data_IF_850623743837
#
_entry.id   IF_850623743837
#
_cell.length_a   1.000
_cell.length_b   1.000
_cell.length_c   1.000
_cell.angle_alpha   90.00
_cell.angle_beta   90.00
_cell.angle_gamma   90.00
#
_symmetry.space_group_name_H-M   'P 1'
#
loop_
_entity.id
_entity.type
_entity.pdbx_description
1 polymer ?
#
# COMPACT_ATOMS: atom_id res chain seq x y z
N UNK A 1 9.38 -2.41 -15.86
CA UNK A 1 9.52 -1.90 -17.21
C UNK A 1 10.18 -3.29 -18.28
N UNK A 2 11.59 -3.00 -17.76
CA UNK A 2 12.79 -3.59 -18.44
C UNK A 2 12.40 -5.61 -18.76
N UNK A 3 11.89 -5.75 -17.25
CA UNK A 3 11.33 -6.68 -16.92
C UNK A 3 10.00 -7.50 -17.91
N UNK A 4 9.35 -6.73 -18.69
CA UNK A 4 8.09 -6.89 -19.50
C UNK A 4 6.90 -6.93 -18.75
N UNK A 5 6.88 -5.92 -17.30
CA UNK A 5 6.25 -5.42 -16.80
C UNK A 5 5.12 -4.18 -16.97
N UNK A 6 4.14 -4.29 -17.34
CA UNK A 6 3.61 -2.75 -17.64
C UNK A 6 3.14 -1.78 -16.27
N UNK A 7 3.49 -0.71 -16.63
CA UNK A 7 3.37 0.01 -15.57
C UNK A 7 2.34 0.88 -15.40
N UNK A 8 1.57 1.54 -14.51
CA UNK A 8 0.64 2.20 -14.86
C UNK A 8 0.24 2.92 -13.01
N UNK A 9 0.75 4.93 -13.16
CA UNK A 9 1.04 5.37 -12.05
C UNK A 9 -0.42 6.39 -12.04
N UNK A 10 -0.96 6.08 -10.81
CA UNK A 10 -2.16 6.98 -10.74
C UNK A 10 -1.43 8.51 -9.80
N UNK A 11 -1.94 9.32 -10.17
CA UNK A 11 -1.16 10.53 -9.59
C UNK A 11 -2.61 11.08 -8.80
N UNK A 12 -1.67 12.02 -7.58
CA UNK A 12 -3.01 12.69 -6.74
C UNK A 12 -4.33 13.15 -7.54
N UNK A 13 -4.25 13.99 -8.37
CA UNK A 13 -5.21 13.96 -9.51
C UNK A 13 -6.53 12.75 -9.81
N UNK A 14 -5.83 11.93 -9.83
CA UNK A 14 -6.30 10.75 -10.69
C UNK A 14 -6.89 9.58 -9.20
N UNK A 15 -6.00 9.90 -7.99
CA UNK A 15 -6.46 9.19 -7.00
C UNK A 15 -7.59 10.30 -6.25
N UNK A 16 -7.79 11.47 -6.63
CA UNK A 16 -9.60 12.40 -5.93
C UNK A 16 -10.45 11.99 -6.94
N UNK A 17 -10.09 12.14 -8.33
CA UNK A 17 -11.45 11.04 -9.21
C UNK A 17 -12.17 10.01 -8.85
N UNK A 18 -10.65 9.24 -8.46
CA UNK A 18 -11.00 7.69 -8.07
C UNK A 18 -11.44 7.73 -6.32
N UNK A 19 -11.61 8.58 -6.00
CA UNK A 19 -12.16 8.88 -4.49
C UNK A 19 -11.56 7.99 -3.22
N UNK A 20 -10.02 8.29 -3.76
CA UNK A 20 -9.40 7.50 -3.19
C UNK A 20 -8.35 7.98 -1.70
N UNK A 21 -9.57 9.19 -1.09
CA UNK A 21 -9.36 10.00 0.19
C UNK A 21 -8.07 9.76 1.27
N UNK A 22 -8.10 8.16 1.67
CA UNK A 22 -7.21 7.81 2.66
C UNK A 22 -5.83 7.75 2.12
N UNK A 23 -5.41 7.47 1.26
CA UNK A 23 -4.03 7.81 0.62
C UNK A 23 -3.76 9.03 0.34
N UNK A 24 -4.67 9.73 -0.14
CA UNK A 24 -4.63 10.94 -0.29
C UNK A 24 -4.40 12.20 0.90
N UNK A 25 -5.36 11.18 2.32
CA UNK A 25 -5.21 12.35 3.34
C UNK A 25 -3.94 11.97 4.17
N UNK A 26 -3.38 10.41 4.03
CA UNK A 26 -1.87 10.25 5.01
C UNK A 26 -0.83 11.52 4.19
N UNK A 27 -0.67 10.92 2.98
CA UNK A 27 0.48 11.87 1.89
C UNK A 27 0.55 13.05 1.99
N UNK A 28 -0.69 13.86 2.77
CA UNK A 28 -0.97 15.51 2.62
C UNK A 28 0.09 16.00 3.50
N UNK A 29 0.54 15.11 4.32
CA UNK A 29 1.61 15.46 5.63
C UNK A 29 3.15 16.18 4.05
N UNK A 30 3.40 15.50 2.93
CA UNK A 30 4.52 15.34 2.67
C UNK A 30 4.97 15.86 1.53
N UNK A 31 5.86 16.75 0.99
CA UNK A 31 6.07 17.38 0.04
C UNK A 31 5.93 16.53 -1.40
N UNK A 32 6.07 14.88 -1.15
CA UNK A 32 6.09 14.26 -2.36
C UNK A 32 5.14 13.56 -1.72
N UNK A 33 3.96 13.94 -3.18
CA UNK A 33 2.48 13.49 -3.20
C UNK A 33 2.70 11.95 -3.52
N UNK A 34 1.45 11.55 -2.63
CA UNK A 34 1.36 10.24 -2.55
C UNK A 34 0.98 9.94 -3.88
N UNK A 35 1.15 8.62 -4.38
CA UNK A 35 0.39 7.57 -5.43
C UNK A 35 0.56 6.65 -5.67
N UNK A 36 -0.32 5.94 -6.76
CA UNK A 36 -0.94 4.38 -6.62
C UNK A 36 -0.19 3.98 -7.47
N UNK A 37 0.44 2.78 -7.71
CA UNK A 37 1.69 2.28 -8.78
C UNK A 37 0.83 1.14 -8.77
N UNK A 38 0.53 0.87 -10.13
CA UNK A 38 -0.33 -1.01 -10.70
C UNK A 38 0.64 -1.37 -11.79
N UNK A 39 1.07 -2.31 -11.29
CA UNK A 39 1.76 -3.26 -12.10
C UNK A 39 1.11 -4.89 -12.41
N UNK A 40 1.42 -4.59 -13.83
CA UNK A 40 0.66 -6.19 -14.59
C UNK A 40 1.70 -6.72 -15.07
N UNK A 41 1.75 -8.32 -14.95
CA UNK A 41 2.00 -8.90 -15.98
C UNK A 41 1.62 -10.58 -15.87
N UNK A 42 1.56 -10.81 -17.20
CA UNK A 42 0.47 -11.98 -17.84
C UNK A 42 1.62 -12.85 -18.83
N UNK A 43 2.18 -13.97 -17.99
CA UNK A 43 2.72 -14.96 -18.61
C UNK A 43 2.10 -15.62 -19.82
N UNK A 44 2.41 -16.42 -20.92
CA UNK A 44 2.00 -17.03 -21.58
C UNK A 44 1.57 -18.35 -21.42
N UNK A 45 -0.04 -18.29 -21.57
CA UNK A 45 -1.30 -19.45 -20.99
C UNK A 45 -1.76 -19.40 -19.49
N UNK A 46 -1.24 -18.21 -19.51
CA UNK A 46 -1.96 -17.76 -18.36
C UNK A 46 -3.09 -17.52 -17.68
N UNK A 47 -4.07 -18.18 -16.70
CA UNK A 47 -5.39 -17.97 -16.91
C UNK A 47 -6.75 -16.45 -16.63
N UNK A 48 -7.44 -16.52 -17.16
CA UNK A 48 -8.28 -15.22 -17.20
C UNK A 48 -8.14 -14.17 -16.22
N UNK A 49 -8.54 -14.88 -14.79
CA UNK A 49 -8.81 -13.93 -14.01
C UNK A 49 -6.97 -13.39 -13.06
N UNK A 50 -6.58 -12.26 -12.75
CA UNK A 50 -5.10 -12.17 -11.75
C UNK A 50 -5.52 -12.92 -10.80
N UNK A 51 -4.47 -12.90 -10.05
CA UNK A 51 -4.22 -12.68 -8.28
C UNK A 51 -3.39 -11.60 -8.42
N UNK A 52 -4.27 -11.00 -7.39
CA UNK A 52 -3.67 -9.60 -6.89
C UNK A 52 -2.74 -9.39 -5.73
N UNK A 53 -1.81 -8.98 -5.68
CA UNK A 53 -0.78 -8.41 -4.52
C UNK A 53 -0.74 -7.07 -4.43
N UNK A 54 -1.00 -6.34 -2.85
CA UNK A 54 -1.24 -5.35 -2.53
C UNK A 54 -0.24 -4.91 -1.44
N UNK A 55 0.70 -3.51 -2.04
CA UNK A 55 1.62 -3.26 -1.08
C UNK A 55 1.66 -2.11 -0.48
N UNK A 56 1.80 -2.29 0.79
CA UNK A 56 1.96 -0.67 1.83
C UNK A 56 3.42 -0.23 1.10
N UNK A 57 3.37 0.57 1.12
CA UNK A 57 4.57 1.72 0.18
C UNK A 57 4.90 2.41 0.90
N UNK A 58 4.97 3.13 2.09
CA UNK A 58 5.33 4.16 3.02
C UNK A 58 6.90 4.37 3.05
N UNK A 59 7.08 5.08 1.97
CA UNK A 59 8.53 5.83 2.25
C UNK A 59 9.31 6.06 3.11
N UNK A 60 8.44 6.75 3.71
CA UNK A 60 9.11 7.15 5.27
C UNK A 60 7.67 7.30 5.98
N UNK A 61 7.66 6.86 7.37
CA UNK A 61 7.21 7.03 8.39
C UNK A 61 7.17 7.43 9.50
N UNK A 62 6.71 9.09 9.64
CA UNK A 62 7.57 10.06 11.62
C UNK A 62 6.10 9.55 12.15
N UNK A 63 4.87 8.68 11.90
CA UNK A 63 3.45 9.24 12.33
C UNK A 63 2.57 10.08 12.55
N UNK A 64 3.02 11.00 11.26
CA UNK A 64 2.35 12.28 11.03
C UNK A 64 2.32 12.98 12.22
N UNK A 65 1.00 13.77 12.47
CA UNK A 65 0.79 14.07 13.89
C UNK A 65 1.02 13.54 15.38
N UNK A 66 0.64 12.02 15.23
CA UNK A 66 0.96 10.99 16.31
C UNK A 66 2.21 11.11 16.28
N UNK A 67 3.57 11.75 16.07
CA UNK A 67 4.56 11.58 16.19
C UNK A 67 5.24 10.65 17.32
N UNK A 68 6.10 9.85 15.84
CA UNK A 68 6.79 8.60 16.74
C UNK A 68 7.82 9.16 17.74
N UNK A 69 8.64 8.70 18.42
CA UNK A 69 9.63 9.07 19.14
C UNK A 69 10.99 8.28 19.02
N UNK A 70 12.26 9.00 19.13
CA UNK A 70 13.48 8.15 18.80
C UNK A 70 13.63 7.31 18.17
N UNK A 71 14.27 6.24 18.72
CA UNK A 71 14.39 4.67 17.63
C UNK A 71 12.90 4.20 16.90
N UNK A 72 12.24 4.86 17.50
CA UNK A 72 10.79 4.21 16.39
C UNK A 72 10.91 4.67 15.37
N UNK A 73 11.35 5.93 14.85
CA UNK A 73 11.41 6.11 13.53
C UNK A 73 12.82 5.74 12.48
N UNK A 74 13.57 5.78 13.44
CA UNK A 74 15.32 5.18 12.69
C UNK A 74 14.69 4.69 11.47
N UNK A 75 14.30 3.13 11.50
CA UNK A 75 14.39 2.26 10.09
C UNK A 75 13.08 2.58 9.30
N UNK A 76 12.08 3.50 10.31
CA UNK A 76 10.50 3.54 9.07
C UNK A 76 11.09 4.29 7.75
N UNK A 77 12.44 4.33 7.34
CA UNK A 77 12.45 3.99 5.83
C UNK A 77 11.85 2.70 5.25
N UNK A 78 12.05 1.96 6.28
CA UNK A 78 11.47 0.33 5.80
C UNK A 78 10.50 0.06 5.57
N UNK A 79 9.79 1.07 5.92
CA UNK A 79 7.78 1.12 6.37
C UNK A 79 7.06 1.07 4.57
N UNK A 80 8.15 0.40 3.79
CA UNK A 80 7.48 0.54 2.44
C UNK A 80 8.03 -0.93 1.78
N UNK A 81 8.58 -1.75 2.84
CA UNK A 81 8.84 -3.21 2.34
C UNK A 81 7.48 -3.81 2.26
N UNK A 82 6.33 -3.94 2.46
CA UNK A 82 5.19 -4.24 1.96
C UNK A 82 5.33 -4.38 0.61
N UNK A 83 5.67 -2.69 -0.23
CA UNK A 83 5.37 -2.38 -1.32
C UNK A 83 6.77 -3.18 -2.07
N UNK A 84 7.52 -3.41 -1.74
CA UNK A 84 8.86 -4.14 -2.14
C UNK A 84 9.03 -5.32 -2.17
N UNK A 85 8.43 -6.09 -1.66
CA UNK A 85 8.02 -7.41 -1.74
C UNK A 85 7.21 -7.89 -2.74
N UNK A 86 6.18 -6.44 -3.38
CA UNK A 86 5.37 -6.82 -4.30
C UNK A 86 5.95 -6.62 -5.60
N UNK A 87 7.13 -5.84 -5.58
CA UNK A 87 7.97 -5.63 -6.71
C UNK A 87 8.55 -6.66 -6.90
N UNK A 88 9.02 -7.36 -6.18
CA UNK A 88 10.58 -8.23 -5.53
C UNK A 88 9.67 -9.16 -6.11
N UNK A 89 8.48 -9.88 -6.04
CA UNK A 89 7.52 -11.19 -6.80
C UNK A 89 7.25 -11.02 -8.14
N UNK A 90 6.76 -9.77 -8.65
CA UNK A 90 6.71 -9.39 -9.85
C UNK A 90 7.44 -9.59 -10.70
N UNK A 91 8.99 -9.32 -10.30
CA UNK A 91 9.80 -9.10 -11.12
C UNK A 91 10.45 -10.47 -11.25
N UNK A 92 9.98 -11.43 -9.99
CA UNK A 92 10.82 -13.33 -10.16
C UNK A 92 9.77 -13.64 -11.31
N UNK A 93 8.69 -13.56 -11.21
CA UNK A 93 7.66 -14.07 -11.92
C UNK A 93 8.06 -13.64 -13.31
N UNK A 94 8.07 -12.32 -14.12
CA UNK A 94 8.52 -12.23 -15.00
C UNK A 94 9.60 -12.67 -16.01
N UNK A 95 10.72 -12.47 -14.91
CA UNK A 95 12.06 -12.77 -15.65
C UNK A 95 11.87 -14.41 -15.74
N UNK A 96 11.02 -15.28 -14.41
CA UNK A 96 11.04 -16.99 -15.39
C UNK A 96 10.41 -17.41 -16.20
N UNK A 97 9.48 -15.96 -16.12
CA UNK A 97 8.29 -16.64 -17.73
C UNK A 97 7.26 -17.34 -17.23
N UNK A 98 7.34 -16.89 -15.86
CA UNK A 98 5.87 -17.89 -15.01
C UNK A 98 4.62 -18.06 -16.25
N UNK A 99 3.44 -18.59 -16.04
CA UNK A 99 2.65 -18.78 -17.09
C UNK A 99 1.54 -18.31 -16.13
N UNK A 100 1.45 -17.18 -15.00
CA UNK A 100 0.28 -16.33 -14.50
C UNK A 100 0.17 -14.96 -14.46
N UNK A 101 -0.92 -15.18 -14.24
CA UNK A 101 -1.56 -13.61 -14.68
C UNK A 101 -1.64 -12.81 -13.47
N UNK A 102 -0.69 -11.87 -12.96
CA UNK A 102 -0.56 -11.13 -11.92
C UNK A 102 -0.38 -9.95 -11.89
N UNK A 103 -1.87 -8.90 -10.99
CA UNK A 103 -1.43 -7.46 -10.73
C UNK A 103 -0.78 -7.02 -8.95
N UNK A 104 -0.20 -6.06 -9.37
CA UNK A 104 0.52 -5.61 -8.07
C UNK A 104 -0.07 -3.70 -8.05
N UNK A 105 -0.86 -3.80 -6.74
CA UNK A 105 -1.34 -2.46 -6.49
C UNK A 105 -0.44 -2.29 -5.38
N UNK A 106 0.39 -1.00 -5.56
CA UNK A 106 1.11 -0.32 -4.51
C UNK A 106 0.79 0.78 -3.58
N UNK A 107 0.38 1.24 -2.72
CA UNK A 107 0.00 2.50 -2.09
C UNK A 107 1.11 3.32 -1.97
N UNK A 108 1.64 4.43 -2.34
CA UNK A 108 3.01 4.55 -1.94
C UNK A 108 2.88 6.09 -1.28
N UNK A 109 3.24 6.38 -0.49
CA UNK A 109 3.27 8.02 0.33
C UNK A 109 4.61 7.96 1.35
N UNK A 110 4.79 8.82 1.98
CA UNK A 110 5.35 9.53 2.98
C UNK A 110 4.27 10.03 4.57
N UNK A 111 4.43 9.28 5.47
CA UNK A 111 3.23 9.92 6.34
C UNK A 111 4.62 10.85 6.99
N UNK A 112 4.35 12.24 7.25
CA UNK A 112 5.04 13.39 7.47
C UNK A 112 3.93 14.45 8.08
N UNK A 113 4.65 15.17 9.62
CA UNK A 113 4.49 16.52 10.43
C UNK A 113 4.26 17.33 9.18
N UNK A 114 3.53 18.03 8.92
CA UNK A 114 3.46 19.50 8.48
C UNK A 114 1.92 20.40 8.94
N UNK A 115 1.89 21.38 8.16
CA UNK A 115 0.48 22.29 8.48
C UNK A 115 -0.57 21.57 7.66
N UNK A 116 -0.37 20.54 6.62
CA UNK A 116 -1.35 20.07 5.46
C UNK A 116 -1.29 18.81 5.98
N UNK A 117 -0.89 17.85 7.01
CA UNK A 117 -0.86 16.71 7.67
C UNK A 117 -2.35 16.09 8.45
N UNK A 118 -2.63 15.33 7.85
CA UNK A 118 -3.99 14.82 8.34
C UNK A 118 -3.95 14.38 10.09
N UNK A 119 -4.87 15.00 10.62
CA UNK A 119 -5.10 15.14 12.11
C UNK A 119 -6.10 14.30 12.29
N UNK A 120 -5.32 13.48 14.05
CA UNK A 120 -6.10 13.55 15.14
C UNK A 120 -7.77 13.59 14.56
N UNK A 121 -8.58 12.77 14.46
CA UNK A 121 -10.52 13.54 14.73
C UNK A 121 -10.66 13.57 13.53
N UNK A 122 -10.04 13.88 12.59
CA UNK A 122 -10.44 14.04 11.14
C UNK A 122 -11.10 12.83 10.31
N UNK A 123 -12.22 12.89 9.77
CA UNK A 123 -13.10 12.01 9.83
C UNK A 123 -13.06 12.00 7.48
N UNK A 124 -12.50 10.89 7.21
CA UNK A 124 -12.17 10.66 5.84
C UNK A 124 -13.01 9.41 5.38
N UNK A 125 -13.45 10.10 3.76
CA UNK A 125 -14.19 8.77 2.97
C UNK A 125 -13.21 7.92 2.05
N UNK A 126 -13.15 6.63 2.62
CA UNK A 126 -12.56 5.98 1.86
C UNK A 126 -12.83 6.00 0.26
N UNK A 127 -12.11 5.09 -0.40
CA UNK A 127 -12.62 4.67 -1.92
C UNK A 127 -13.70 3.69 -2.34
N UNK A 128 -14.03 2.88 -1.00
CA UNK A 128 -15.16 1.93 -0.69
C UNK A 128 -16.47 2.71 -0.65
N UNK A 129 -16.57 4.27 -0.16
CA UNK A 129 -17.50 4.74 0.26
C UNK A 129 -17.92 4.98 1.92
N UNK A 130 -16.99 3.70 2.67
CA UNK A 130 -17.14 4.25 4.16
C UNK A 130 -16.19 5.04 4.46
N UNK A 131 -16.44 5.61 5.81
CA UNK A 131 -16.21 6.96 6.58
C UNK A 131 -15.51 6.00 7.75
N UNK A 132 -13.89 7.13 7.65
CA UNK A 132 -13.07 6.46 8.82
C UNK A 132 -12.68 7.72 9.82
N UNK A 133 -12.78 7.59 11.45
CA UNK A 133 -12.61 8.93 12.33
C UNK A 133 -11.27 8.46 12.57
N UNK A 134 -9.82 9.05 12.30
CA UNK A 134 -8.56 9.08 12.30
C UNK A 134 -8.52 9.43 13.66
N UNK A 135 -8.18 8.33 14.83
CA UNK A 135 -8.28 8.54 15.98
C UNK A 135 -6.58 8.92 15.78
N UNK A 136 -5.59 7.71 15.14
CA UNK A 136 -4.09 7.94 15.21
C UNK A 136 -3.85 8.16 14.17
N UNK A 137 -2.71 8.73 13.61
CA UNK A 137 -2.14 9.75 12.61
C UNK A 137 -1.24 8.07 12.33
N UNK A 138 -0.05 7.19 12.85
CA UNK A 138 0.48 6.38 13.18
C UNK A 138 -0.36 5.15 12.92
N UNK A 139 -1.27 5.32 12.41
CA UNK A 139 -2.03 3.83 11.74
C UNK A 139 -2.65 4.07 10.29
N UNK A 140 -1.63 4.70 10.01
CA UNK A 140 -1.23 4.82 8.30
C UNK A 140 -1.50 3.83 7.38
N UNK A 141 -0.85 2.71 7.81
CA UNK A 141 -0.24 1.74 6.77
C UNK A 141 -2.13 1.18 6.30
N UNK A 142 -3.03 0.94 7.26
CA UNK A 142 -4.06 0.59 7.22
C UNK A 142 -5.38 1.20 6.20
N UNK A 143 -5.03 2.71 6.08
CA UNK A 143 -5.87 3.21 5.59
C UNK A 143 -5.69 3.76 4.30
N UNK A 144 -4.29 3.68 3.78
CA UNK A 144 -3.76 3.14 2.14
C UNK A 144 -3.88 2.17 2.05
N UNK A 145 -3.98 1.01 2.58
CA UNK A 145 -4.25 -0.39 2.12
C UNK A 145 -5.73 -0.48 1.85
N UNK A 146 -7.06 0.21 2.87
CA UNK A 146 -7.88 0.41 2.86
C UNK A 146 -8.79 0.24 0.90
N UNK A 147 -8.10 1.76 0.47
CA UNK A 147 -8.30 1.90 -1.28
C UNK A 147 -7.64 1.37 -2.00
N UNK A 148 -6.25 0.58 -1.58
CA UNK A 148 -5.75 0.04 -2.63
C UNK A 148 -6.54 -1.27 -2.71
N UNK A 149 -6.84 -2.10 -1.84
CA UNK A 149 -7.56 -3.30 -1.53
C UNK A 149 -9.10 -2.86 -2.33
N UNK A 150 -9.54 -1.97 -2.23
CA UNK A 150 -10.82 -1.96 -2.73
C UNK A 150 -10.58 -1.47 -4.21
N UNK A 151 -9.62 -0.97 -4.57
CA UNK A 151 -9.33 -0.60 -6.19
C UNK A 151 -9.05 -1.46 -6.69
N UNK A 152 -8.41 -2.97 -5.90
CA UNK A 152 -7.82 -4.32 -6.68
C UNK A 152 -8.87 -4.93 -7.00
N UNK A 153 -10.15 -5.18 -5.73
CA UNK A 153 -11.25 -5.54 -5.69
C UNK A 153 -11.98 -5.35 -6.80
N UNK A 154 -12.32 -4.25 -6.99
CA UNK A 154 -13.14 -3.65 -7.91
C UNK A 154 -12.57 -3.99 -9.35
N UNK A 155 -11.84 -3.08 -9.99
CA UNK A 155 -10.73 -2.96 -11.10
C UNK A 155 -10.92 -4.50 -11.61
N UNK A 156 -10.02 -5.15 -11.08
CA UNK A 156 -9.70 -6.94 -11.08
C UNK A 156 -10.36 -7.75 -11.29
N UNK A 157 -11.19 -7.90 -10.54
CA UNK A 157 -12.00 -8.91 -9.85
C UNK A 157 -11.13 -10.32 -9.87
N UNK A 158 -9.75 -10.20 -9.28
CA UNK A 158 -9.33 -11.31 -8.48
C UNK A 158 -9.30 -12.41 -8.82
N UNK A 159 -8.98 -13.32 -8.85
CA UNK A 159 -8.98 -15.01 -7.83
C UNK A 159 -8.82 -14.88 -6.40
N UNK A 160 -7.85 -14.07 -6.09
CA UNK A 160 -7.22 -13.61 -4.59
C UNK A 160 -6.49 -12.92 -4.67
N UNK A 161 -6.70 -11.41 -3.82
CA UNK A 161 -5.82 -10.84 -2.74
C UNK A 161 -5.00 -10.97 -1.58
N UNK A 162 -4.05 -10.58 -1.82
CA UNK A 162 -2.74 -11.12 -1.09
C UNK A 162 -2.03 -9.73 -0.72
N UNK A 163 -2.39 -8.79 0.68
CA UNK A 163 -1.15 -8.16 0.90
C UNK A 163 -0.36 -7.73 1.95
N UNK A 164 0.51 -7.04 1.45
CA UNK A 164 1.89 -7.17 2.32
C UNK A 164 2.24 -5.81 2.88
N UNK A 165 2.33 -6.08 4.04
CA UNK A 165 2.49 -4.94 4.53
C UNK A 165 3.27 -4.96 6.42
N UNK A 166 4.67 -3.94 6.44
CA UNK A 166 5.35 -3.69 7.71
C UNK A 166 4.07 -3.08 8.85
N UNK A 167 2.92 -3.43 9.10
CA UNK A 167 1.83 -2.92 9.13
C UNK A 167 1.25 -2.61 11.06
N UNK A 168 1.96 -3.78 11.57
CA UNK A 168 2.34 -3.66 13.06
C UNK A 168 3.06 -3.70 13.71
N UNK A 169 3.58 -2.84 14.72
CA UNK A 169 4.90 -4.00 16.23
C UNK A 169 4.30 -5.08 16.25
N UNK A 170 2.73 -5.16 16.62
CA UNK A 170 2.53 -6.17 17.26
C UNK A 170 2.56 -7.77 17.30
N UNK A 171 2.83 -7.69 15.63
CA UNK A 171 3.19 -8.90 14.66
C UNK A 171 4.47 -9.30 15.50
N UNK A 172 5.58 -8.35 15.56
CA UNK A 172 7.20 -8.61 15.96
C UNK A 172 6.91 -8.75 17.47
N UNK A 173 6.17 -8.03 18.31
CA UNK A 173 6.33 -8.80 19.54
C UNK A 173 5.29 -9.99 19.91
N UNK A 174 4.55 -10.60 19.09
CA UNK A 174 3.57 -11.37 19.52
C UNK A 174 4.77 -12.94 18.61
N UNK A 175 5.02 -12.65 17.33
CA UNK A 175 5.94 -13.93 16.16
C UNK A 175 7.19 -13.91 16.68
N UNK A 176 7.63 -13.10 17.15
CA UNK A 176 9.28 -12.85 17.10
C UNK A 176 9.59 -11.95 15.52
N UNK A 177 11.26 -11.57 15.52
CA UNK A 177 11.40 -10.94 13.96
C UNK A 177 11.94 -12.05 13.15
N UNK A 178 11.52 -13.16 13.04
CA UNK A 178 11.66 -14.43 12.00
C UNK A 178 10.49 -14.72 11.13
N UNK A 179 9.32 -14.63 11.77
CA UNK A 179 8.18 -15.33 11.26
C UNK A 179 7.10 -13.98 10.77
N UNK A 180 6.25 -14.16 9.78
CA UNK A 180 5.19 -12.79 9.07
C UNK A 180 3.69 -13.51 10.08
N UNK A 181 3.13 -12.11 10.12
CA UNK A 181 1.50 -12.75 10.84
C UNK A 181 0.95 -12.94 9.33
N UNK A 182 0.03 -14.19 9.73
CA UNK A 182 -1.19 -14.16 8.08
C UNK A 182 -1.99 -13.90 8.80
N UNK A 183 -3.05 -13.39 8.57
CA UNK A 183 -4.65 -13.54 8.55
C UNK A 183 -5.13 -13.80 7.23
N UNK A 184 -6.40 -14.64 7.26
CA UNK A 184 -6.41 -15.26 6.30
C UNK A 184 -8.25 -15.12 6.32
N UNK A 185 -9.25 -14.92 5.79
CA UNK A 185 -10.34 -15.71 5.65
C UNK A 185 -11.18 -17.17 5.56
#
# INVERSE_FOLDING_TARGET
>A
REAGIDVEILDTARLGELGMNAILAVGSGSVRPPRVAVLRYRGKGAPAQPLAFVGKGVCFDSGGLCIKRGEQMFDMKADMGGAAAVVGLLIALARQGSPVHVVGVLGIAENMPSGTALKPRDIITTASGQTVEVFDTDAEGRLILADCLYYAASRFNPSVIVDLATLTYSVMRGLGSVFAGLFST
#
